data_IF_543982894074
#
_entry.id   IF_543982894074
#
_cell.length_a   1.000
_cell.length_b   1.000
_cell.length_c   1.000
_cell.angle_alpha   90.00
_cell.angle_beta   90.00
_cell.angle_gamma   90.00
#
_symmetry.space_group_name_H-M   'P 1'
#
loop_
_entity.id
_entity.type
_entity.pdbx_description
1 polymer ?
#
# COMPACT_ATOMS: atom_id res chain seq x y z
N UNK A 1 -8.14 -0.83 22.05
CA UNK A 1 -9.02 -1.90 21.76
C UNK A 1 -8.43 -2.97 22.43
N UNK A 2 -9.22 -3.72 23.19
CA UNK A 2 -9.22 -5.18 23.51
C UNK A 2 -9.25 -6.11 22.82
N UNK A 3 -9.15 -6.90 21.61
CA UNK A 3 -9.20 -7.81 21.03
C UNK A 3 -9.28 -8.93 21.34
N UNK A 4 -10.97 -9.35 21.60
CA UNK A 4 -11.48 -10.69 22.36
C UNK A 4 -11.11 -11.94 21.85
N UNK A 5 -11.25 -11.96 20.40
CA UNK A 5 -11.07 -13.19 19.49
C UNK A 5 -9.83 -13.64 18.88
N UNK A 6 -9.02 -14.75 19.30
CA UNK A 6 -7.70 -15.06 18.32
C UNK A 6 -7.42 -15.42 17.17
N UNK A 7 -8.88 -14.94 16.19
CA UNK A 7 -8.41 -14.90 15.13
C UNK A 7 -7.66 -13.78 14.56
N UNK A 8 -8.20 -12.90 15.54
CA UNK A 8 -8.03 -11.21 15.17
C UNK A 8 -6.84 -10.48 15.59
N UNK A 9 -5.80 -11.88 16.22
CA UNK A 9 -4.31 -11.60 16.50
C UNK A 9 -3.53 -11.77 15.87
N UNK A 10 -2.67 -10.42 15.21
CA UNK A 10 -1.69 -10.80 14.44
C UNK A 10 -1.16 -12.34 14.37
N UNK A 11 -0.80 -12.55 13.21
CA UNK A 11 -0.62 -13.82 12.78
C UNK A 11 1.25 -14.11 13.80
N UNK A 12 0.95 -15.06 14.33
CA UNK A 12 2.47 -15.47 15.41
C UNK A 12 3.27 -15.32 14.46
N UNK A 13 3.69 -15.57 13.26
CA UNK A 13 5.00 -15.37 12.23
C UNK A 13 5.06 -13.73 11.70
N UNK A 14 3.90 -13.13 12.61
CA UNK A 14 4.38 -11.64 11.99
C UNK A 14 5.47 -10.83 13.38
N UNK A 15 5.65 -12.30 14.55
CA UNK A 15 6.88 -11.55 15.19
C UNK A 15 8.11 -10.76 14.44
N UNK A 16 8.46 -11.48 13.39
CA UNK A 16 9.87 -10.77 13.20
C UNK A 16 9.19 -9.24 12.33
N UNK A 17 8.38 -8.96 12.75
CA UNK A 17 7.69 -7.16 12.25
C UNK A 17 7.86 -6.43 13.23
N UNK A 18 8.00 -6.77 14.15
CA UNK A 18 7.39 -5.45 15.60
C UNK A 18 9.08 -4.82 15.70
N UNK A 19 10.04 -5.75 15.67
CA UNK A 19 11.33 -4.50 15.53
C UNK A 19 12.67 -5.29 14.35
N UNK A 20 12.37 -5.11 13.30
CA UNK A 20 12.92 -5.00 11.96
C UNK A 20 14.45 -4.67 12.21
N UNK A 21 15.54 -5.70 11.96
CA UNK A 21 17.15 -4.97 11.85
C UNK A 21 16.80 -3.98 10.83
N UNK A 22 17.33 -2.59 10.85
CA UNK A 22 17.79 -1.99 9.91
C UNK A 22 18.43 -1.93 8.75
N UNK A 23 19.70 -2.89 9.00
CA UNK A 23 20.36 -3.41 7.97
C UNK A 23 19.88 -4.59 7.07
N UNK A 24 19.19 -5.18 8.17
CA UNK A 24 18.61 -6.15 6.87
C UNK A 24 17.10 -5.57 5.80
N UNK A 25 16.92 -4.83 6.56
CA UNK A 25 15.27 -3.84 5.60
C UNK A 25 16.80 -3.40 4.71
N UNK A 26 17.56 -2.31 4.57
CA UNK A 26 18.07 -2.04 3.81
C UNK A 26 18.27 -2.81 3.08
N UNK A 27 19.06 -3.64 2.88
CA UNK A 27 19.18 -4.70 2.17
C UNK A 27 18.59 -5.79 1.34
N UNK A 28 17.11 -5.56 2.01
CA UNK A 28 16.34 -6.35 1.02
C UNK A 28 15.81 -5.07 -0.01
N UNK A 29 15.49 -4.00 0.60
CA UNK A 29 15.14 -3.12 -0.29
C UNK A 29 16.38 -2.83 -1.69
N UNK A 30 17.16 -2.62 -1.48
CA UNK A 30 17.88 -3.23 -2.56
C UNK A 30 18.24 -3.85 -3.24
N UNK A 31 17.60 -5.44 -2.73
CA UNK A 31 17.49 -6.60 -3.54
C UNK A 31 16.54 -6.64 -4.15
N UNK A 32 15.26 -5.93 -4.16
CA UNK A 32 13.91 -5.25 -4.66
C UNK A 32 13.46 -5.10 -5.50
N UNK A 33 14.73 -3.62 -5.63
CA UNK A 33 14.90 -2.67 -6.44
C UNK A 33 15.58 -3.64 -8.23
N UNK A 34 16.42 -4.27 -7.43
CA UNK A 34 17.61 -4.96 -8.56
C UNK A 34 16.37 -6.00 -9.03
N UNK A 35 15.74 -6.68 -8.39
CA UNK A 35 14.66 -7.64 -8.82
C UNK A 35 13.77 -6.96 -10.05
N UNK A 36 13.03 -5.86 -9.61
CA UNK A 36 12.18 -5.27 -10.39
C UNK A 36 12.41 -4.65 -11.62
N UNK A 37 13.88 -4.30 -11.33
CA UNK A 37 14.64 -3.46 -12.65
C UNK A 37 14.88 -4.56 -13.61
N UNK A 38 15.42 -5.73 -12.99
CA UNK A 38 15.60 -6.74 -14.02
C UNK A 38 14.45 -7.33 -14.57
N UNK A 39 12.73 -7.69 -14.00
CA UNK A 39 11.69 -8.12 -14.60
C UNK A 39 11.02 -7.02 -15.31
N UNK A 40 11.80 -5.77 -15.07
CA UNK A 40 10.70 -4.39 -15.77
C UNK A 40 9.39 -4.25 -15.16
N UNK A 41 9.52 -4.68 -13.57
CA UNK A 41 8.86 -3.80 -13.14
C UNK A 41 8.43 -2.86 -12.35
N UNK A 42 8.27 -1.70 -13.30
CA UNK A 42 8.19 -0.31 -12.80
C UNK A 42 6.53 -0.08 -11.92
N UNK A 43 7.09 1.01 -11.29
CA UNK A 43 5.64 1.36 -10.22
C UNK A 43 4.84 2.11 -11.15
N UNK A 44 3.75 2.14 -10.65
CA UNK A 44 2.75 2.57 -11.76
C UNK A 44 2.49 4.27 -10.99
N UNK A 45 3.11 5.19 -12.09
CA UNK A 45 3.24 6.67 -12.31
C UNK A 45 1.66 6.78 -11.47
N UNK A 46 1.70 7.69 -10.48
CA UNK A 46 0.28 8.31 -9.82
C UNK A 46 -0.38 9.03 -10.58
N UNK A 47 -1.24 8.88 -11.29
CA UNK A 47 -2.01 9.39 -12.05
C UNK A 47 -2.33 10.58 -10.84
N UNK A 48 -2.23 12.04 -11.48
CA UNK A 48 -2.63 13.26 -10.77
C UNK A 48 -4.34 13.10 -10.78
N UNK A 49 -4.51 13.04 -9.76
CA UNK A 49 -6.47 13.09 -9.27
C UNK A 49 -7.52 14.27 -10.12
N UNK A 50 -7.97 13.65 -10.59
CA UNK A 50 -9.08 14.72 -11.69
C UNK A 50 -9.66 15.36 -10.80
N UNK A 51 -9.77 16.70 -10.54
CA UNK A 51 -10.98 17.17 -10.04
C UNK A 51 -12.60 17.11 -10.01
N UNK A 52 -12.87 16.09 -9.32
CA UNK A 52 -14.06 15.94 -9.27
C UNK A 52 -14.86 17.40 -9.05
N UNK A 53 -15.11 17.60 -10.58
CA UNK A 53 -16.07 18.68 -10.50
C UNK A 53 -17.42 18.30 -10.92
N UNK A 54 -18.36 17.67 -10.12
CA UNK A 54 -19.88 17.90 -10.01
C UNK A 54 -20.82 18.44 -10.02
N UNK A 55 -21.60 18.90 -11.04
CA UNK A 55 -22.68 19.54 -10.05
C UNK A 55 -24.55 18.77 -10.37
N UNK A 56 -24.57 18.40 -9.15
CA UNK A 56 -25.51 17.81 -9.07
C UNK A 56 -26.61 18.88 -9.18
N UNK A 57 -27.74 18.19 -10.21
CA UNK A 57 -29.30 18.96 -10.41
C UNK A 57 -29.93 17.61 -9.50
N UNK A 58 -31.40 18.30 -9.79
CA UNK A 58 -32.69 17.43 -9.41
C UNK A 58 -32.49 15.91 -9.61
N UNK A 59 -31.96 15.52 -11.05
CA UNK A 59 -32.13 14.34 -11.84
C UNK A 59 -31.10 13.88 -11.81
N UNK A 60 -29.78 14.61 -11.94
CA UNK A 60 -28.67 13.75 -11.60
C UNK A 60 -27.23 14.82 -11.40
N UNK A 61 -26.33 13.79 -11.53
CA UNK A 61 -25.09 14.62 -10.74
C UNK A 61 -24.47 14.14 -12.69
N UNK A 62 -24.09 15.01 -13.12
CA UNK A 62 -23.05 15.26 -14.20
C UNK A 62 -21.73 15.78 -13.93
N UNK A 63 -20.68 15.49 -13.74
CA UNK A 63 -18.61 15.68 -14.37
C UNK A 63 -18.68 16.02 -15.30
N UNK A 64 -17.71 17.84 -14.83
CA UNK A 64 -16.95 18.35 -16.50
C UNK A 64 -15.86 17.72 -16.85
#
# INVERSE_FOLDING_TARGET
MQVSDPIHLPCPDMAGMENPDPKKLQRSQVFLQKLREKHGIKKPVKRKPRPMNYQCTESACAGW
#
